data_IF_164728513686
#
_entry.id   IF_164728513686
#
_cell.length_a   1.000
_cell.length_b   1.000
_cell.length_c   1.000
_cell.angle_alpha   90.00
_cell.angle_beta   90.00
_cell.angle_gamma   90.00
#
_symmetry.space_group_name_H-M   'P 1'
#
loop_
_entity.id
_entity.type
_entity.pdbx_description
1 polymer ?
#
# COMPACT_ATOMS: atom_id res chain seq x y z
N UNK A 1 13.46 -18.16 -10.28
CA UNK A 1 12.74 -16.89 -9.06
C UNK A 1 12.35 -15.87 -9.71
N UNK A 2 11.20 -15.51 -8.85
CA UNK A 2 9.78 -14.73 -9.36
C UNK A 2 10.57 -13.46 -8.72
N UNK A 3 11.13 -12.32 -9.39
CA UNK A 3 11.36 -11.11 -9.44
C UNK A 3 10.86 -10.44 -8.39
N UNK A 4 10.89 -10.24 -6.85
CA UNK A 4 10.37 -9.04 -5.73
C UNK A 4 10.67 -7.78 -6.24
N UNK A 5 9.42 -7.07 -6.25
CA UNK A 5 9.31 -5.64 -6.55
C UNK A 5 8.90 -5.07 -5.48
N UNK A 6 10.01 -4.49 -4.32
CA UNK A 6 9.91 -3.76 -3.33
C UNK A 6 8.63 -2.43 -3.56
N UNK A 7 7.85 -2.09 -2.86
CA UNK A 7 6.94 -0.91 -2.81
C UNK A 7 6.87 -1.13 -1.14
N UNK A 8 7.93 0.79 -0.82
CA UNK A 8 7.32 1.30 0.36
C UNK A 8 6.24 1.75 0.70
N UNK A 9 4.82 1.57 1.27
CA UNK A 9 3.79 2.21 1.34
C UNK A 9 4.70 3.94 2.77
N UNK A 10 3.99 4.42 2.30
CA UNK A 10 4.05 5.99 3.18
C UNK A 10 2.82 5.47 4.36
N UNK A 11 2.86 5.30 5.48
CA UNK A 11 2.17 5.44 6.84
C UNK A 11 2.19 6.86 7.66
N UNK A 12 1.10 7.28 8.22
CA UNK A 12 1.47 8.27 9.52
C UNK A 12 2.26 7.32 10.53
N UNK A 13 2.53 7.59 11.55
CA UNK A 13 3.27 7.27 12.85
C UNK A 13 2.16 6.50 13.78
N UNK A 14 0.90 6.96 13.84
CA UNK A 14 -0.35 6.57 14.07
C UNK A 14 -0.79 4.85 13.65
N UNK A 15 -0.85 5.01 11.95
CA UNK A 15 -1.28 4.11 11.21
C UNK A 15 -0.01 2.99 11.17
N UNK A 16 1.44 3.32 11.00
CA UNK A 16 2.44 2.15 11.18
C UNK A 16 2.19 1.64 12.65
N UNK A 17 1.63 2.51 13.43
CA UNK A 17 1.36 1.86 15.03
C UNK A 17 -0.16 1.21 15.29
N UNK A 18 -0.40 1.09 14.37
CA UNK A 18 -1.45 -0.10 14.22
C UNK A 18 -1.77 -1.00 13.61
N UNK A 19 -0.33 -0.95 12.23
CA UNK A 19 -0.33 -2.16 11.28
C UNK A 19 0.64 -2.62 12.47
N UNK A 20 1.57 -2.43 12.78
CA UNK A 20 2.27 -3.23 13.77
C UNK A 20 1.60 -4.05 14.81
N UNK A 21 0.65 -3.32 15.51
CA UNK A 21 -0.50 -3.79 16.43
C UNK A 21 -0.94 -5.09 16.02
N UNK A 22 -1.66 -4.69 14.84
CA UNK A 22 -2.52 -5.36 14.77
C UNK A 22 -1.67 -6.98 13.87
N UNK A 23 -0.85 -6.80 13.70
CA UNK A 23 0.10 -7.62 12.98
C UNK A 23 1.02 -8.83 14.07
N UNK A 24 1.00 -8.13 15.51
CA UNK A 24 1.81 -8.57 16.57
C UNK A 24 0.69 -9.67 17.49
N UNK A 25 -0.53 -9.35 17.35
CA UNK A 25 -1.88 -9.65 18.22
C UNK A 25 -2.37 -10.76 17.01
N UNK A 26 -2.41 -10.74 16.23
CA UNK A 26 -2.93 -12.05 14.48
C UNK A 26 -2.47 -12.13 13.59
N UNK A 27 -1.32 -11.75 12.98
CA UNK A 27 -0.86 -11.71 11.92
C UNK A 27 -0.28 -13.61 12.03
N UNK A 28 0.09 -14.11 12.69
CA UNK A 28 0.09 -15.74 13.00
C UNK A 28 -1.06 -16.65 13.08
N UNK A 29 -2.10 -15.77 13.57
CA UNK A 29 -3.43 -16.65 13.00
C UNK A 29 -4.08 -16.67 12.21
N UNK A 30 -3.48 -15.53 11.49
CA UNK A 30 -3.96 -15.30 9.72
C UNK A 30 -2.52 -15.89 8.60
N UNK A 31 -1.55 -16.57 9.22
CA UNK A 31 -1.02 -17.20 8.22
C UNK A 31 0.66 -16.63 7.93
N UNK A 32 0.02 -14.88 8.39
CA UNK A 32 1.71 -14.33 8.11
C UNK A 32 2.54 -14.26 9.17
N UNK A 33 3.93 -14.86 7.95
CA UNK A 33 4.98 -14.76 8.59
C UNK A 33 5.67 -13.27 8.60
N UNK A 34 5.73 -12.53 7.84
CA UNK A 34 6.34 -11.26 8.56
C UNK A 34 5.13 -9.53 8.57
N UNK A 35 5.27 -8.76 8.73
CA UNK A 35 4.41 -7.97 8.42
C UNK A 35 4.73 -7.39 6.83
N UNK A 36 5.03 -7.71 6.08
CA UNK A 36 5.29 -7.20 4.75
C UNK A 36 4.33 -8.21 4.07
N UNK A 37 4.03 -9.58 4.74
CA UNK A 37 3.41 -10.63 4.23
C UNK A 37 1.93 -9.67 4.45
N UNK A 38 1.49 -9.34 5.66
CA UNK A 38 -0.08 -9.04 5.98
C UNK A 38 0.15 -7.51 5.45
N UNK A 39 0.63 -6.81 4.85
CA UNK A 39 0.60 -6.00 4.27
C UNK A 39 0.10 -6.01 2.74
N UNK A 40 1.21 -7.16 2.26
CA UNK A 40 0.99 -7.66 0.69
C UNK A 40 -0.85 -8.12 0.86
N UNK A 41 -0.72 -9.12 2.01
CA UNK A 41 -2.54 -9.53 1.82
C UNK A 41 -3.47 -9.23 1.59
N UNK A 42 -3.57 -7.59 2.72
CA UNK A 42 -4.22 -6.27 2.68
C UNK A 42 -4.93 -5.96 1.32
N UNK A 43 -3.13 -5.59 0.46
CA UNK A 43 -3.47 -4.74 -0.50
C UNK A 43 -4.22 -5.60 -1.59
N UNK A 44 -3.73 -7.08 -1.68
CA UNK A 44 -3.95 -7.80 -2.50
C UNK A 44 -5.65 -8.16 -2.61
N UNK A 45 -6.03 -8.10 -1.10
CA UNK A 45 -7.45 -8.17 -1.26
C UNK A 45 -8.11 -6.98 -1.53
N UNK A 46 -7.93 -5.63 -1.01
CA UNK A 46 -8.52 -4.61 -2.34
C UNK A 46 -7.97 -4.78 -3.04
N UNK A 47 -6.94 -5.18 -4.28
CA UNK A 47 -6.94 -5.43 -5.41
C UNK A 47 -8.38 -6.11 -6.21
N UNK A 48 -8.28 -7.39 -5.68
CA UNK A 48 -9.30 -8.60 -5.51
C UNK A 48 -10.67 -8.22 -5.99
N UNK A 49 -10.82 -7.02 -4.86
CA UNK A 49 -12.11 -6.31 -4.39
C UNK A 49 -12.32 -5.33 -5.39
N UNK A 50 -11.61 -4.67 -6.22
CA UNK A 50 -11.54 -3.64 -6.93
C UNK A 50 -11.64 -4.15 -8.23
N UNK A 51 -11.04 -5.32 -8.91
CA UNK A 51 -11.32 -6.44 -9.94
C UNK A 51 -12.73 -6.70 -10.23
N UNK A 52 -13.43 -7.12 -8.86
CA UNK A 52 -14.53 -7.50 -8.96
C UNK A 52 -15.62 -6.48 -8.98
N UNK A 53 -15.79 -5.30 -8.40
CA UNK A 53 -16.11 -3.99 -8.72
C UNK A 53 -16.24 -3.26 -10.37
N UNK A 54 -15.21 -3.51 -10.59
CA UNK A 54 -14.63 -2.21 -11.87
C UNK A 54 -14.27 -3.21 -13.20
N UNK A 55 -13.96 -4.16 -13.00
CA UNK A 55 -12.95 -5.29 -14.27
C UNK A 55 -13.45 -6.34 -14.26
N UNK A 56 -15.02 -6.90 -13.83
CA UNK A 56 -15.97 -7.77 -14.33
C UNK A 56 -14.29 -9.32 -13.28
N UNK A 57 -14.14 -9.05 -12.28
CA UNK A 57 -13.17 -9.95 -11.75
C UNK A 57 -11.95 -9.82 -12.50
N UNK A 58 -11.79 -9.61 -13.80
CA UNK A 58 -10.77 -9.89 -14.65
C UNK A 58 -9.50 -8.84 -13.96
N UNK A 59 -7.99 -9.54 -14.08
CA UNK A 59 -6.84 -8.70 -13.38
C UNK A 59 -7.22 -7.35 -14.65
N UNK A 60 -6.37 -5.94 -14.23
CA UNK A 60 -6.12 -5.15 -14.87
C UNK A 60 -4.13 -5.54 -15.73
N UNK A 61 -3.87 -4.76 -16.86
CA UNK A 61 -2.62 -4.83 -17.57
C UNK A 61 -1.41 -3.90 -16.38
N UNK A 62 -0.26 -4.86 -16.52
CA UNK A 62 0.31 -4.08 -15.27
C UNK A 62 1.20 -2.75 -15.51
N UNK A 63 1.35 -2.05 -14.96
CA UNK A 63 1.63 -0.40 -14.59
C UNK A 63 3.34 -0.48 -14.25
N UNK A 64 4.17 0.04 -15.55
CA UNK A 64 5.74 -0.19 -15.06
C UNK A 64 5.71 0.87 -14.05
N UNK A 65 6.85 0.52 -12.86
CA UNK A 65 7.54 1.39 -11.42
C UNK A 65 7.55 2.85 -12.30
N UNK A 66 6.93 3.67 -11.57
CA UNK A 66 7.20 5.25 -11.98
C UNK A 66 6.26 5.74 -12.68
N UNK A 67 5.54 5.31 -13.31
CA UNK A 67 4.65 5.68 -13.70
C UNK A 67 2.95 6.14 -13.24
N UNK A 68 3.34 5.80 -11.79
CA UNK A 68 2.30 6.24 -10.59
C UNK A 68 2.87 7.68 -10.08
N UNK A 69 2.32 8.57 -9.73
CA UNK A 69 2.84 9.55 -8.91
C UNK A 69 3.11 9.17 -7.34
N UNK A 70 3.66 9.27 -7.40
CA UNK A 70 4.38 8.82 -5.45
C UNK A 70 3.47 9.56 -4.17
N UNK A 71 3.32 9.10 -3.66
CA UNK A 71 1.78 9.92 -2.38
C UNK A 71 2.54 10.43 -1.89
N UNK A 72 3.87 10.62 -0.98
CA UNK A 72 4.40 12.24 -1.04
C UNK A 72 4.33 13.29 -1.80
N UNK A 73 3.42 13.94 -1.32
CA UNK A 73 3.35 15.88 -1.79
C UNK A 73 4.89 15.90 -2.46
N UNK A 74 5.36 16.48 -3.52
CA UNK A 74 6.03 17.00 -3.75
C UNK A 74 6.43 18.20 -3.22
N UNK A 75 7.82 18.53 -2.41
CA UNK A 75 8.33 19.53 -1.37
C UNK A 75 7.88 20.69 -1.97
N UNK A 76 7.37 20.87 -3.66
CA UNK A 76 6.63 22.11 -3.98
C UNK A 76 5.32 22.25 -3.58
N UNK A 77 4.39 21.05 -3.44
CA UNK A 77 3.08 20.90 -3.09
C UNK A 77 3.37 21.29 -1.37
N UNK A 78 3.97 21.36 -0.85
CA UNK A 78 4.06 21.50 0.68
C UNK A 78 4.32 23.08 0.43
N UNK A 79 5.34 23.79 -0.44
CA UNK A 79 5.54 24.79 -0.36
C UNK A 79 4.90 25.60 -0.30
N UNK A 80 3.76 25.35 -1.71
CA UNK A 80 3.17 26.38 -2.24
C UNK A 80 1.80 26.67 -1.04
N UNK A 81 1.22 25.80 -0.10
CA UNK A 81 0.61 25.94 0.87
C UNK A 81 0.68 27.39 1.71
N UNK A 82 2.54 27.26 2.29
CA UNK A 82 2.46 28.13 3.30
C UNK A 82 3.00 29.71 2.84
N UNK A 83 2.47 29.73 1.45
CA UNK A 83 2.84 31.23 0.60
C UNK A 83 1.71 31.87 0.23
N UNK A 84 0.28 31.05 0.81
CA UNK A 84 -1.54 31.63 0.92
C UNK A 84 -1.83 31.97 2.21
N UNK A 85 -0.88 32.43 2.95
CA UNK A 85 -1.45 33.47 4.50
C UNK A 85 -1.27 34.76 4.28
#
# INVERSE_FOLDING_TARGET
>A
MKKIAAFTPYFTEEEAGQVRAAFLAAGALEGDASVSDFIVRGTMREVKRLQRRHNQGRAWDPVPAGALRRGQRTKDEIRHRNEGT
#
